data_IF_984297603377
#
_entry.id   IF_984297603377
#
_cell.length_a   1.000
_cell.length_b   1.000
_cell.length_c   1.000
_cell.angle_alpha   90.00
_cell.angle_beta   90.00
_cell.angle_gamma   90.00
#
_symmetry.space_group_name_H-M   'P 1'
#
loop_
_entity.id
_entity.type
_entity.pdbx_description
1 polymer ?
#
# COMPACT_ATOMS: atom_id res chain seq x y z
N UNK A 1 8.25 6.03 12.14
CA UNK A 1 7.34 5.33 11.78
C UNK A 1 7.39 4.87 10.76
N UNK A 2 8.01 5.48 9.26
CA UNK A 2 8.01 4.94 8.04
C UNK A 2 8.81 3.33 7.69
N UNK A 3 9.74 3.78 8.31
CA UNK A 3 10.99 2.81 8.40
C UNK A 3 11.05 1.61 9.14
N UNK A 4 9.89 1.43 10.33
CA UNK A 4 9.66 0.17 10.64
C UNK A 4 8.83 -0.63 9.35
N UNK A 5 7.44 0.59 9.09
CA UNK A 5 6.40 -0.30 7.80
C UNK A 5 7.85 -0.72 6.66
N UNK A 6 8.70 -0.48 6.23
CA UNK A 6 9.39 -0.37 5.40
C UNK A 6 10.22 -1.87 5.81
N UNK A 7 10.91 -2.03 7.27
CA UNK A 7 11.13 -3.37 6.97
C UNK A 7 10.02 -4.53 7.15
N UNK A 8 8.85 -4.00 7.99
CA UNK A 8 7.65 -5.02 7.49
C UNK A 8 7.28 -5.50 6.37
N UNK A 9 8.03 -4.85 5.37
CA UNK A 9 7.40 -4.88 3.62
C UNK A 9 8.29 -5.41 3.52
N UNK A 10 10.10 -5.09 3.64
CA UNK A 10 11.12 -6.08 3.44
C UNK A 10 10.98 -7.81 3.77
N UNK A 11 10.67 -7.62 5.15
CA UNK A 11 10.32 -9.10 5.66
C UNK A 11 9.36 -10.20 5.25
N UNK A 12 7.99 -9.19 4.34
CA UNK A 12 7.29 -9.84 3.53
C UNK A 12 7.64 -10.05 2.23
N UNK A 13 8.61 -10.09 2.14
CA UNK A 13 9.42 -10.18 0.79
C UNK A 13 9.56 -9.47 -0.23
N UNK A 14 9.10 -7.84 -0.08
CA UNK A 14 8.92 -6.84 -0.82
C UNK A 14 10.38 -6.29 -1.46
N UNK A 15 10.97 -6.10 -1.90
CA UNK A 15 12.38 -6.10 -2.78
C UNK A 15 11.91 -4.83 -3.80
N UNK A 16 13.28 -4.16 -3.87
CA UNK A 16 13.77 -2.96 -4.91
C UNK A 16 13.33 -3.55 -6.22
N UNK A 17 12.83 -2.33 -7.37
CA UNK A 17 12.09 -3.12 -8.12
C UNK A 17 10.55 -4.01 -8.48
N UNK A 18 10.14 -4.05 -7.26
CA UNK A 18 8.66 -5.25 -6.88
C UNK A 18 7.80 -3.76 -7.28
N UNK A 19 6.44 -3.76 -7.75
CA UNK A 19 5.60 -3.07 -7.38
C UNK A 19 4.51 -3.45 -6.60
N UNK A 20 4.31 -2.35 -6.37
CA UNK A 20 3.44 -2.55 -4.56
C UNK A 20 2.39 -1.48 -5.18
N UNK A 21 1.06 -2.11 -4.99
CA UNK A 21 -0.11 -1.40 -5.11
C UNK A 21 -0.39 -1.09 -3.35
N UNK A 22 -0.86 0.10 -3.27
CA UNK A 22 -1.02 1.07 -1.69
C UNK A 22 -2.70 1.21 -1.86
N UNK A 23 -3.58 0.30 -1.65
CA UNK A 23 -4.83 0.61 -1.10
C UNK A 23 -5.41 1.13 0.02
N UNK A 24 -5.58 2.21 0.09
CA UNK A 24 -6.27 3.36 1.15
C UNK A 24 -6.89 4.39 1.36
N UNK A 25 -7.95 4.30 2.35
CA UNK A 25 -8.43 5.84 2.29
C UNK A 25 -7.02 6.76 2.14
N UNK A 26 -8.14 8.05 2.36
CA UNK A 26 -7.10 9.20 2.90
C UNK A 26 -6.87 9.53 3.94
N UNK A 27 -6.26 9.09 4.75
CA UNK A 27 -5.73 8.50 6.06
C UNK A 27 -3.69 9.18 6.36
N UNK A 28 -3.27 9.38 7.80
CA UNK A 28 -2.06 9.90 7.34
C UNK A 28 -1.42 8.32 7.38
N UNK A 29 -2.20 7.24 7.99
CA UNK A 29 -0.97 6.10 7.35
C UNK A 29 -1.06 5.73 6.03
N UNK A 30 -1.68 6.51 5.02
CA UNK A 30 -1.42 6.53 3.44
C UNK A 30 0.19 6.99 3.28
N UNK A 31 -0.09 8.21 4.17
CA UNK A 31 0.97 8.90 4.06
C UNK A 31 2.47 8.36 4.49
N UNK A 32 2.07 7.60 5.35
CA UNK A 32 3.23 6.50 5.91
C UNK A 32 3.56 5.38 5.62
N UNK A 33 2.87 4.69 4.41
CA UNK A 33 3.00 3.82 4.06
C UNK A 33 3.41 4.26 2.01
N UNK A 34 3.04 5.31 2.08
CA UNK A 34 3.49 5.43 0.67
C UNK A 34 5.03 5.66 0.84
N UNK A 35 5.18 6.77 1.80
CA UNK A 35 6.70 6.55 2.27
C UNK A 35 7.70 5.49 2.38
N UNK A 36 7.17 4.43 3.19
CA UNK A 36 7.82 3.47 3.27
C UNK A 36 8.31 2.43 2.57
N UNK A 37 7.24 2.09 1.29
CA UNK A 37 7.04 1.39 0.10
C UNK A 37 8.31 1.78 -0.91
N UNK A 38 8.42 3.60 -0.70
CA UNK A 38 9.43 4.09 -1.67
C UNK A 38 10.72 3.50 -0.46
N UNK A 39 10.75 3.79 0.83
CA UNK A 39 12.05 3.32 1.24
C UNK A 39 12.23 1.88 1.42
N UNK A 40 11.88 1.07 0.46
CA UNK A 40 11.97 -0.71 -0.04
C UNK A 40 12.56 -0.74 -1.28
N UNK A 41 12.93 0.46 -2.09
CA UNK A 41 13.19 0.92 -3.46
C UNK A 41 12.40 0.30 -4.53
N UNK A 42 10.63 -0.52 -4.18
CA UNK A 42 10.13 -0.41 -4.84
C UNK A 42 9.13 0.68 -5.56
N UNK A 43 8.31 0.23 -6.46
CA UNK A 43 7.52 1.14 -7.15
C UNK A 43 6.26 1.02 -6.56
N UNK A 44 5.37 2.10 -6.68
CA UNK A 44 4.27 2.67 -5.75
C UNK A 44 3.12 2.69 -7.22
N UNK A 45 1.86 2.07 -6.72
CA UNK A 45 0.82 2.19 -7.63
C UNK A 45 -0.28 2.25 -6.46
N UNK A 46 -0.85 4.06 -6.48
CA UNK A 46 -1.23 4.33 -5.56
C UNK A 46 -3.41 4.12 -6.22
N UNK A 47 -3.77 2.67 -5.38
CA UNK A 47 -4.81 2.77 -5.94
C UNK A 47 -5.96 3.78 -4.79
N UNK A 48 -6.86 4.43 -5.43
CA UNK A 48 -7.83 4.80 -4.69
C UNK A 48 -9.44 3.92 -4.81
N UNK A 49 -9.57 4.13 -3.03
CA UNK A 49 -10.54 3.29 -2.48
C UNK A 49 -12.08 3.56 -3.03
N UNK A 50 -12.07 4.55 -3.66
CA UNK A 50 -13.20 4.87 -4.27
C UNK A 50 -13.66 4.09 -5.57
N UNK A 51 -12.37 3.17 -6.26
CA UNK A 51 -12.85 2.62 -7.41
C UNK A 51 -13.26 1.03 -6.87
N UNK A 52 -14.60 0.70 -7.57
CA UNK A 52 -15.21 -0.11 -7.65
C UNK A 52 -14.23 -1.63 -7.30
N UNK A 53 -15.05 -2.50 -6.45
CA UNK A 53 -14.35 -4.09 -6.14
C UNK A 53 -13.57 -4.49 -6.62
N UNK A 54 -14.72 -4.59 -8.12
CA UNK A 54 -14.41 -5.07 -9.54
C UNK A 54 -13.15 -4.40 -10.13
N UNK A 55 -12.83 -3.53 -10.39
CA UNK A 55 -12.39 -2.65 -10.94
C UNK A 55 -10.46 -2.75 -10.16
N UNK A 56 -10.50 -2.86 -8.93
CA UNK A 56 -9.22 -3.18 -8.18
C UNK A 56 -9.31 -4.59 -8.20
N UNK A 57 -10.22 -5.50 -8.46
CA UNK A 57 -9.56 -6.99 -9.08
C UNK A 57 -8.64 -6.90 -9.84
N UNK A 58 -9.42 -6.37 -10.92
CA UNK A 58 -8.80 -6.24 -12.66
C UNK A 58 -7.64 -5.68 -12.68
N UNK A 59 -6.89 -4.45 -12.04
CA UNK A 59 -5.54 -4.03 -11.94
C UNK A 59 -4.94 -4.79 -10.96
N UNK A 60 -5.39 -5.82 -9.73
CA UNK A 60 -4.30 -6.83 -9.37
C UNK A 60 -4.36 -7.99 -9.97
N UNK A 61 -5.09 -8.36 -11.02
CA UNK A 61 -4.87 -9.33 -11.68
C UNK A 61 -4.52 -9.42 -12.88
N UNK A 62 -4.06 -8.37 -13.94
CA UNK A 62 -3.88 -7.82 -14.91
C UNK A 62 -2.11 -7.38 -14.33
N UNK A 63 -1.84 -6.70 -13.45
CA UNK A 63 -0.34 -6.63 -12.92
C UNK A 63 0.08 -7.30 -12.19
N UNK A 64 1.74 -8.07 -12.23
CA UNK A 64 2.26 -9.01 -11.47
C UNK A 64 2.50 -8.22 -10.03
N UNK A 65 1.69 -7.64 -9.03
CA UNK A 65 2.02 -6.34 -7.98
C UNK A 65 1.31 -7.23 -6.72
N UNK A 66 2.23 -6.56 -5.51
CA UNK A 66 2.20 -6.98 -4.46
C UNK A 66 1.03 -5.88 -3.66
N UNK A 67 -0.19 -6.48 -3.58
CA UNK A 67 -1.17 -5.69 -2.87
C UNK A 67 -1.03 -5.42 -1.25
N UNK A 68 -0.50 -4.32 -0.89
CA UNK A 68 -0.60 -3.56 0.55
C UNK A 68 -1.97 -3.11 0.79
N UNK A 69 -2.28 -3.22 1.95
CA UNK A 69 -3.74 -3.20 2.09
C UNK A 69 -3.56 -1.94 3.50
N UNK A 70 -3.62 -0.82 3.48
CA UNK A 70 -3.92 0.34 4.70
C UNK A 70 -5.32 0.51 5.29
N UNK A 71 -5.74 -0.43 6.11
CA UNK A 71 -7.06 0.02 6.54
C UNK A 71 -7.07 0.99 7.69
N UNK A 72 -6.96 2.11 7.84
CA UNK A 72 -7.52 3.16 8.69
C UNK A 72 -7.85 2.18 9.89
N UNK A 73 -6.84 2.53 11.14
CA UNK A 73 -7.68 2.48 12.22
C UNK A 73 -8.46 3.01 12.83
N UNK A 74 -9.84 2.85 12.62
CA UNK A 74 -11.07 3.09 12.57
C UNK A 74 -10.37 4.08 14.66
N UNK A 75 -11.23 5.40 14.57
CA UNK A 75 -11.20 6.24 15.20
C UNK A 75 -12.31 5.76 15.97
N UNK A 76 -12.58 5.06 16.93
CA UNK A 76 -13.84 5.18 18.24
C UNK A 76 -13.48 6.50 18.28
N UNK A 77 -14.36 7.18 17.87
CA UNK A 77 -14.73 9.00 18.93
C UNK A 77 -14.26 9.59 17.77
N UNK A 78 -14.87 10.50 17.31
CA UNK A 78 -15.39 11.67 17.54
C UNK A 78 -16.64 12.02 18.23
#
# INVERSE_FOLDING_TARGET
>A
MACRVANGLKASGVRPGDRVTLYSANCWEWAVSYHAIAKTGAVINPINVMLTSDEVKYVVRTAVLKLYLVQPTRPSHC
#
